data_IF_492529079032
#
_entry.id   IF_492529079032
#
_cell.length_a   1.000
_cell.length_b   1.000
_cell.length_c   1.000
_cell.angle_alpha   90.00
_cell.angle_beta   90.00
_cell.angle_gamma   90.00
#
_symmetry.space_group_name_H-M   'P 1'
#
loop_
_entity.id
_entity.type
_entity.pdbx_description
1 polymer ?
#
# COMPACT_ATOMS: atom_id res chain seq x y z
N UNK A 1 70.25 -19.55 -2.87
CA UNK A 1 69.00 -19.50 -3.48
C UNK A 1 67.43 -19.70 -3.21
N UNK A 2 67.10 -17.82 -3.04
CA UNK A 2 65.95 -17.77 -2.25
C UNK A 2 65.03 -17.72 -3.41
N UNK A 3 63.54 -18.41 -3.88
CA UNK A 3 62.95 -17.73 -4.47
C UNK A 3 61.61 -17.47 -3.79
N UNK A 4 61.38 -16.09 -3.82
CA UNK A 4 59.79 -15.28 -3.16
C UNK A 4 59.12 -15.55 -4.61
N UNK A 5 57.74 -16.23 -3.90
CA UNK A 5 57.09 -16.14 -4.30
C UNK A 5 55.67 -15.18 -4.11
N UNK A 6 54.90 -14.43 -5.11
CA UNK A 6 54.20 -13.06 -5.03
C UNK A 6 52.77 -13.68 -4.33
N UNK A 7 52.20 -12.38 -3.74
CA UNK A 7 51.33 -12.96 -2.85
C UNK A 7 50.27 -12.37 -3.84
N UNK A 8 48.82 -12.21 -3.85
CA UNK A 8 47.72 -12.25 -5.06
C UNK A 8 47.16 -11.01 -4.21
N UNK A 9 47.44 -9.62 -4.84
CA UNK A 9 46.70 -8.60 -4.60
C UNK A 9 45.05 -8.88 -4.86
N UNK A 10 44.36 -8.58 -3.28
CA UNK A 10 42.32 -7.90 -3.32
C UNK A 10 42.41 -7.35 -4.03
N UNK A 11 41.38 -7.56 -5.00
CA UNK A 11 41.21 -6.60 -6.39
C UNK A 11 39.45 -5.87 -5.12
N UNK A 12 39.54 -5.08 -4.89
CA UNK A 12 38.05 -4.68 -4.12
C UNK A 12 37.06 -4.25 -4.96
N UNK A 13 36.10 -4.80 -5.16
CA UNK A 13 35.09 -4.64 -6.19
C UNK A 13 33.90 -3.91 -5.02
N UNK A 14 34.87 -2.57 -5.90
CA UNK A 14 33.52 -1.08 -5.58
C UNK A 14 32.21 -1.56 -6.22
N UNK A 15 31.03 -1.36 -5.55
CA UNK A 15 29.95 -1.98 -5.79
C UNK A 15 29.47 -0.63 -6.70
N UNK A 16 29.31 -0.37 -7.73
CA UNK A 16 28.72 1.29 -8.27
C UNK A 16 27.22 0.90 -8.03
N UNK A 17 26.73 1.76 -6.68
CA UNK A 17 24.93 2.43 -7.15
C UNK A 17 24.84 2.51 -8.28
N UNK A 18 23.93 1.70 -8.31
CA UNK A 18 23.08 2.79 -9.89
C UNK A 18 22.12 3.79 -9.58
N UNK A 19 22.37 4.43 -10.21
CA UNK A 19 22.27 5.28 -10.38
C UNK A 19 20.66 5.81 -11.34
N UNK A 20 19.77 5.80 -11.26
CA UNK A 20 18.82 5.76 -11.83
C UNK A 20 18.69 6.61 -12.82
N UNK A 21 17.92 6.41 -13.71
CA UNK A 21 18.40 7.09 -15.19
C UNK A 21 17.53 8.55 -15.11
N UNK A 22 18.60 9.87 -15.91
CA UNK A 22 18.15 11.10 -15.61
C UNK A 22 16.55 10.78 -16.26
N UNK A 23 16.02 11.91 -15.78
CA UNK A 23 14.07 12.19 -16.25
C UNK A 23 13.45 11.19 -16.74
N UNK A 24 12.90 10.66 -14.83
CA UNK A 24 11.79 10.11 -15.07
C UNK A 24 10.23 11.42 -15.78
N UNK A 25 9.27 10.28 -16.29
CA UNK A 25 8.54 11.09 -17.13
C UNK A 25 7.40 11.44 -15.87
N UNK A 26 7.17 12.58 -16.23
CA UNK A 26 5.69 12.85 -14.69
C UNK A 26 4.90 12.57 -15.22
N UNK A 27 4.15 11.31 -14.35
CA UNK A 27 2.92 10.30 -14.44
C UNK A 27 2.18 11.09 -14.50
N UNK A 28 0.59 10.58 -15.48
CA UNK A 28 -0.38 11.09 -15.29
C UNK A 28 -1.11 10.50 -13.77
N UNK A 29 -1.91 11.05 -12.85
CA UNK A 29 -2.64 10.49 -11.80
C UNK A 29 -4.03 10.70 -12.00
N UNK A 30 -4.66 9.63 -11.77
CA UNK A 30 -6.26 9.96 -11.83
C UNK A 30 -6.91 8.87 -10.75
N UNK A 31 -7.04 9.79 -9.67
CA UNK A 31 -8.06 8.95 -8.46
C UNK A 31 -9.17 8.89 -8.20
N UNK A 32 -9.47 8.14 -7.77
CA UNK A 32 -11.43 7.27 -7.97
C UNK A 32 -11.49 7.16 -6.35
N UNK A 33 -12.21 8.77 -5.74
CA UNK A 33 -12.45 8.72 -4.43
C UNK A 33 -13.85 7.48 -4.02
N UNK A 34 -13.56 6.58 -2.90
CA UNK A 34 -15.07 5.70 -2.62
C UNK A 34 -15.25 6.30 -1.42
N UNK A 35 -16.23 6.99 -1.22
CA UNK A 35 -17.41 7.50 -0.26
C UNK A 35 -17.28 6.63 0.84
N UNK A 36 -18.17 5.49 0.65
CA UNK A 36 -17.90 4.75 1.37
C UNK A 36 -17.15 3.66 2.47
N UNK A 37 -15.58 4.29 2.21
CA UNK A 37 -14.77 3.82 2.51
C UNK A 37 -13.36 4.99 2.82
N UNK A 38 -14.13 5.90 2.52
CA UNK A 38 -13.09 7.28 2.25
C UNK A 38 -11.73 6.78 1.32
N UNK A 39 -11.30 6.11 1.14
CA UNK A 39 -10.61 5.34 0.06
C UNK A 39 -10.25 6.38 -1.58
N UNK A 40 -8.79 6.09 -1.87
CA UNK A 40 -8.79 6.68 -3.20
C UNK A 40 -7.98 5.28 -3.76
N UNK A 41 -8.48 4.98 -4.67
CA UNK A 41 -8.02 3.94 -5.87
C UNK A 41 -8.01 4.82 -6.82
N UNK A 42 -5.69 4.71 -7.15
CA UNK A 42 -5.73 5.73 -8.37
C UNK A 42 -5.13 4.88 -9.81
N UNK A 43 -5.47 5.30 -10.90
CA UNK A 43 -5.01 5.02 -11.81
C UNK A 43 -3.64 5.83 -12.59
N UNK A 44 -2.35 5.09 -12.70
CA UNK A 44 -1.53 6.13 -12.83
C UNK A 44 -0.47 5.71 -15.02
N UNK A 45 -0.50 6.57 -15.71
CA UNK A 45 -0.23 6.35 -16.38
C UNK A 45 0.78 7.52 -16.89
N UNK A 46 1.31 7.41 -18.46
CA UNK A 46 2.07 8.20 -18.83
C UNK A 46 0.66 9.06 -20.34
N UNK A 47 0.00 8.13 -20.32
CA UNK A 47 -1.21 9.44 -21.29
C UNK A 47 -1.71 8.65 -21.49
N UNK A 48 -3.03 9.12 -22.67
CA UNK A 48 -3.77 7.29 -23.56
C UNK A 48 -3.13 6.70 -24.17
N UNK A 49 -3.85 5.31 -24.05
CA UNK A 49 -3.46 5.04 -25.13
C UNK A 49 -1.89 3.81 -24.52
N UNK A 50 -1.93 4.39 -23.44
CA UNK A 50 -0.01 3.54 -23.07
C UNK A 50 -0.57 2.56 -21.93
N UNK A 51 0.22 2.08 -21.26
CA UNK A 51 0.35 1.26 -20.13
C UNK A 51 0.10 1.97 -18.69
N UNK A 52 -0.54 1.33 -17.66
CA UNK A 52 -0.95 2.05 -16.77
C UNK A 52 -0.91 0.73 -15.34
N UNK A 53 -1.21 1.22 -14.14
CA UNK A 53 -0.67 0.63 -12.85
C UNK A 53 -2.31 0.91 -12.06
N UNK A 54 -2.99 0.08 -11.66
CA UNK A 54 -3.77 0.73 -10.63
C UNK A 54 -3.58 0.25 -8.94
N UNK A 55 -3.80 1.40 -7.96
CA UNK A 55 -3.40 1.28 -6.95
C UNK A 55 -4.45 1.53 -5.44
N UNK A 56 -4.17 0.08 -4.65
CA UNK A 56 -5.33 0.63 -4.26
C UNK A 56 -6.69 0.32 -4.43
N UNK A 57 -7.37 -0.65 -4.67
CA UNK A 57 -8.51 -0.76 -5.54
C UNK A 57 -9.88 -1.47 -4.50
N UNK A 58 -11.12 -0.75 -4.61
CA UNK A 58 -12.13 -0.87 -3.77
C UNK A 58 -12.78 -1.88 -4.11
N UNK A 59 -13.56 -3.00 -3.40
CA UNK A 59 -14.55 -3.90 -3.77
C UNK A 59 -15.35 -3.20 -3.00
N UNK A 60 -16.50 -2.55 -3.27
CA UNK A 60 -17.54 -2.23 -2.24
C UNK A 60 -18.31 -3.09 -1.70
N UNK A 61 -18.54 -3.46 0.01
CA UNK A 61 -19.35 -4.08 0.46
C UNK A 61 -19.92 -3.78 1.50
N UNK A 62 -21.33 -4.50 1.88
CA UNK A 62 -22.03 -4.18 2.72
C UNK A 62 -21.92 -4.72 3.95
N UNK A 63 -21.64 -4.51 5.19
CA UNK A 63 -21.13 -5.33 6.43
C UNK A 63 -22.50 -6.05 7.26
N UNK A 64 -23.67 -5.46 6.52
CA UNK A 64 -24.84 -5.66 7.36
C UNK A 64 -25.78 -6.84 6.49
N UNK A 65 -25.50 -6.90 4.85
CA UNK A 65 -26.05 -8.34 4.52
C UNK A 65 -24.98 -8.85 3.72
N UNK A 66 -23.26 -8.56 3.81
CA UNK A 66 -22.12 -9.24 3.28
C UNK A 66 -22.29 -9.52 1.81
N UNK A 67 -22.71 -8.31 1.54
CA UNK A 67 -22.89 -8.38 0.06
C UNK A 67 -21.99 -7.82 -0.47
N UNK A 68 -21.24 -8.12 -1.88
CA UNK A 68 -19.93 -7.75 -2.48
C UNK A 68 -21.17 -6.84 -3.45
N UNK A 69 -20.64 -6.08 -4.15
CA UNK A 69 -20.79 -5.24 -5.55
C UNK A 69 -18.91 -4.39 -6.31
N UNK A 70 -19.25 -4.55 -6.97
CA UNK A 70 -18.21 -3.82 -8.43
C UNK A 70 -18.46 -2.46 -9.07
N UNK A 71 -19.42 -1.72 -8.04
CA UNK A 71 -19.62 -0.39 -8.56
C UNK A 71 -18.38 0.55 -8.84
N UNK A 72 -17.33 0.44 -7.22
CA UNK A 72 -16.17 1.29 -7.52
C UNK A 72 -15.26 0.47 -8.51
N UNK A 73 -15.39 -0.62 -8.46
CA UNK A 73 -14.06 -0.92 -9.82
C UNK A 73 -14.55 -0.96 -11.33
N UNK A 74 -16.04 -1.03 -11.23
CA UNK A 74 -16.53 -0.45 -12.71
C UNK A 74 -16.24 0.61 -13.11
N UNK A 75 -16.25 1.47 -12.16
CA UNK A 75 -15.56 2.91 -12.62
C UNK A 75 -14.28 3.05 -13.22
N UNK A 76 -13.31 2.38 -12.50
CA UNK A 76 -11.86 2.07 -12.76
C UNK A 76 -12.17 1.31 -13.73
N UNK A 77 -12.65 0.58 -14.01
CA UNK A 77 -12.44 -0.15 -15.57
C UNK A 77 -13.01 0.88 -17.09
N UNK A 78 -14.16 1.49 -16.68
CA UNK A 78 -14.86 2.62 -17.49
C UNK A 78 -13.67 3.64 -17.91
N UNK A 79 -12.73 4.03 -16.92
CA UNK A 79 -11.66 4.72 -16.70
C UNK A 79 -10.43 4.45 -18.04
N UNK A 80 -9.89 3.07 -17.41
CA UNK A 80 -8.85 2.68 -18.13
C UNK A 80 -9.42 2.51 -19.58
N UNK A 81 -10.93 2.35 -20.01
CA UNK A 81 -11.14 1.85 -21.20
C UNK A 81 -11.69 3.13 -22.18
N UNK A 82 -11.71 4.16 -21.29
CA UNK A 82 -12.42 5.41 -22.06
C UNK A 82 -10.82 6.09 -22.37
N UNK A 83 -9.52 6.35 -22.15
CA UNK A 83 -8.28 5.93 -21.66
C UNK A 83 -7.59 5.09 -22.93
N UNK A 84 -8.14 4.02 -23.16
CA UNK A 84 -7.04 3.13 -24.07
C UNK A 84 -6.17 2.42 -23.08
N UNK A 85 -6.34 2.33 -22.21
CA UNK A 85 -4.69 1.67 -21.13
C UNK A 85 -4.68 0.37 -21.04
N UNK A 86 -3.47 0.18 -20.98
CA UNK A 86 -3.19 -1.19 -20.79
C UNK A 86 -2.78 -1.69 -19.25
N UNK A 87 -3.61 -2.64 -18.86
CA UNK A 87 -3.39 -2.79 -17.54
C UNK A 87 -2.07 -3.61 -17.08
N UNK A 88 -1.02 -3.39 -16.80
CA UNK A 88 0.38 -4.08 -16.35
C UNK A 88 0.61 -4.34 -14.69
N UNK A 89 -0.09 -3.63 -14.18
CA UNK A 89 -0.16 -3.54 -12.71
C UNK A 89 -1.49 -3.54 -12.08
N UNK A 90 -1.49 -4.10 -10.71
CA UNK A 90 -2.42 -4.29 -9.90
C UNK A 90 -2.02 -4.21 -8.70
N UNK A 91 -1.77 -2.94 -8.09
CA UNK A 91 -0.85 -2.78 -6.89
C UNK A 91 -1.29 -2.42 -5.39
N UNK A 92 -0.93 -2.87 -4.12
CA UNK A 92 -1.54 -3.13 -3.15
C UNK A 92 -0.44 -2.58 -2.32
N UNK A 93 -1.13 -1.60 -1.70
CA UNK A 93 0.43 -0.64 -0.67
C UNK A 93 0.41 -1.92 0.87
N UNK A 94 -0.86 -2.32 0.97
CA UNK A 94 -0.88 -3.51 1.91
C UNK A 94 -1.98 -4.28 2.25
N UNK A 95 -2.09 -4.99 3.06
CA UNK A 95 -3.57 -5.70 3.69
C UNK A 95 -4.40 -4.94 4.09
N UNK A 96 -5.59 -4.09 3.23
CA UNK A 96 -6.06 -3.49 3.96
C UNK A 96 -6.86 -3.92 5.18
N UNK A 97 -7.60 -2.89 6.01
CA UNK A 97 -8.64 -3.35 7.17
C UNK A 97 -9.82 -2.52 7.01
N UNK A 98 -9.82 -1.56 6.39
CA UNK A 98 -11.08 -0.97 6.37
C UNK A 98 -11.72 -0.79 4.88
N UNK A 99 -11.04 -1.74 3.68
CA UNK A 99 -12.34 -1.86 2.62
C UNK A 99 -11.56 -3.13 2.23
N UNK A 100 -12.25 -3.89 1.28
CA UNK A 100 -11.92 -5.23 0.37
C UNK A 100 -11.22 -4.62 -0.76
N UNK A 101 -10.28 -5.24 -1.56
CA UNK A 101 -9.24 -5.08 -2.60
C UNK A 101 -10.02 -6.23 -3.59
N UNK A 102 -10.26 -5.10 -4.79
CA UNK A 102 -11.08 -5.85 -6.15
C UNK A 102 -9.84 -6.27 -7.05
N UNK A 103 -8.82 -6.23 -6.62
CA UNK A 103 -7.47 -6.61 -7.79
C UNK A 103 -8.24 -7.97 -8.46
N UNK A 104 -8.84 -8.96 -7.72
CA UNK A 104 -8.94 -10.24 -8.63
C UNK A 104 -10.49 -9.90 -9.62
N UNK A 105 -11.16 -8.88 -9.12
CA UNK A 105 -12.19 -8.50 -10.29
C UNK A 105 -11.56 -7.65 -11.39
N UNK A 106 -10.83 -6.73 -11.13
CA UNK A 106 -10.05 -5.92 -11.97
C UNK A 106 -8.80 -6.74 -12.82
N UNK A 107 -8.29 -7.93 -12.21
CA UNK A 107 -7.46 -8.55 -13.00
C UNK A 107 -8.09 -9.53 -14.20
N UNK A 108 -9.32 -9.68 -13.85
CA UNK A 108 -10.28 -10.46 -14.56
C UNK A 108 -10.43 -9.85 -15.78
N UNK A 109 -11.09 -8.69 -15.50
CA UNK A 109 -11.44 -7.71 -16.92
C UNK A 109 -10.12 -6.75 -17.65
N UNK A 110 -9.29 -6.30 -17.36
CA UNK A 110 -8.33 -5.53 -17.72
C UNK A 110 -7.17 -6.22 -17.70
N UNK A 111 -6.91 -7.38 -16.89
CA UNK A 111 -5.53 -8.51 -17.10
C UNK A 111 -4.57 -7.42 -16.14
N UNK A 112 -3.53 -7.28 -16.63
CA UNK A 112 -2.36 -7.43 -14.97
C UNK A 112 -1.76 -8.52 -14.00
N UNK A 113 -0.71 -7.70 -13.62
CA UNK A 113 -0.15 -8.70 -12.23
C UNK A 113 -0.42 -7.97 -11.08
N UNK A 114 -1.11 -8.66 -10.15
CA UNK A 114 -1.59 -8.42 -8.54
C UNK A 114 -0.48 -8.54 -8.17
N UNK A 115 0.04 -7.38 -7.34
CA UNK A 115 1.47 -7.08 -6.51
C UNK A 115 1.29 -6.49 -5.12
N UNK A 116 2.16 -6.81 -4.17
CA UNK A 116 2.02 -6.37 -2.70
C UNK A 116 3.25 -6.42 -2.35
N UNK A 117 3.95 -5.64 -1.09
CA UNK A 117 5.20 -6.05 -0.42
C UNK A 117 5.40 -7.68 0.09
N UNK A 118 6.93 -8.19 -0.33
CA UNK A 118 7.08 -9.15 0.27
C UNK A 118 6.62 -9.99 1.74
N UNK A 119 6.61 -8.69 1.99
CA UNK A 119 6.53 -8.94 3.86
C UNK A 119 5.04 -9.26 4.22
N UNK A 120 4.15 -9.36 3.19
CA UNK A 120 2.69 -9.39 3.60
C UNK A 120 2.98 -11.27 4.24
N UNK A 121 3.77 -11.80 3.92
CA UNK A 121 4.01 -13.00 4.41
C UNK A 121 4.12 -13.32 5.83
N UNK A 122 4.07 -12.03 6.87
CA UNK A 122 4.47 -11.82 8.48
C UNK A 122 2.86 -11.64 8.89
N UNK A 123 2.50 -10.93 7.88
CA UNK A 123 0.85 -10.36 8.35
C UNK A 123 -0.19 -11.60 7.86
N UNK A 124 -0.11 -12.73 6.88
CA UNK A 124 -0.83 -13.98 6.47
C UNK A 124 -0.56 -14.92 7.40
N UNK A 125 0.69 -14.81 8.24
CA UNK A 125 0.89 -15.76 9.53
C UNK A 125 0.00 -15.03 10.88
N UNK A 126 0.14 -14.07 10.67
CA UNK A 126 -0.49 -13.44 12.23
C UNK A 126 -1.92 -13.63 12.07
N UNK A 127 -2.60 -13.47 10.65
CA UNK A 127 -3.94 -13.12 11.03
C UNK A 127 -4.43 -14.94 10.73
N UNK A 128 -3.67 -15.70 10.04
CA UNK A 128 -3.80 -16.79 10.13
C UNK A 128 -4.32 -17.86 10.97
N UNK A 129 -3.27 -17.25 12.63
CA UNK A 129 -3.55 -17.53 13.66
C UNK A 129 -4.89 -17.08 14.15
N UNK A 130 -5.20 -15.93 13.64
CA UNK A 130 -6.21 -14.83 14.32
C UNK A 130 -8.04 -15.44 13.93
N UNK A 131 -7.68 -15.91 13.00
CA UNK A 131 -9.47 -16.15 12.12
C UNK A 131 -9.08 -17.68 11.84
N UNK A 132 -7.99 -18.24 12.36
CA UNK A 132 -8.40 -20.13 12.36
C UNK A 132 -8.39 -20.47 10.84
N UNK A 133 -7.72 -20.09 10.07
CA UNK A 133 -7.99 -20.04 8.53
C UNK A 133 -7.64 -21.72 8.04
N UNK A 134 -8.19 -22.22 7.02
CA UNK A 134 -7.88 -23.28 6.75
C UNK A 134 -6.35 -24.02 6.50
N UNK A 135 -5.98 -25.01 7.12
CA UNK A 135 -4.97 -25.58 6.51
C UNK A 135 -4.23 -25.30 5.28
N UNK A 136 -4.95 -25.47 4.25
CA UNK A 136 -4.60 -24.82 3.18
C UNK A 136 -4.03 -23.42 2.60
N UNK A 137 -4.50 -22.88 3.49
CA UNK A 137 -4.04 -21.43 3.28
C UNK A 137 -2.68 -21.38 3.45
N UNK A 138 -1.58 -21.00 2.57
CA UNK A 138 -0.40 -21.08 2.64
C UNK A 138 -0.18 -19.25 2.75
N UNK A 139 1.07 -19.24 3.96
CA UNK A 139 1.48 -18.17 4.33
C UNK A 139 2.76 -17.44 3.62
N UNK A 140 3.37 -17.81 2.42
CA UNK A 140 3.60 -17.45 1.69
C UNK A 140 4.04 -16.76 0.53
N UNK A 141 2.44 -15.59 0.35
CA UNK A 141 2.50 -14.75 -0.24
C UNK A 141 1.67 -15.50 -1.89
N UNK A 142 1.67 -17.13 -1.96
CA UNK A 142 1.45 -17.41 -3.51
C UNK A 142 0.25 -16.76 -3.99
N UNK A 143 -0.63 -16.35 -3.13
CA UNK A 143 -1.97 -15.58 -3.36
C UNK A 143 -1.50 -14.21 -4.43
N UNK A 144 -0.44 -13.83 -4.37
CA UNK A 144 -0.18 -12.20 -5.26
C UNK A 144 0.60 -13.53 -6.33
N UNK A 145 0.45 -12.45 -7.39
CA UNK A 145 1.49 -12.94 -8.66
C UNK A 145 2.60 -12.88 -8.62
N UNK A 146 3.12 -11.46 -7.98
CA UNK A 146 4.64 -10.77 -7.34
C UNK A 146 4.73 -10.27 -5.88
N UNK A 147 5.47 -10.74 -5.09
CA UNK A 147 5.84 -9.75 -4.17
C UNK A 147 7.10 -9.30 -4.23
N UNK A 148 7.18 -8.09 -4.01
CA UNK A 148 7.62 -6.76 -4.13
C UNK A 148 8.94 -6.03 -2.77
N UNK A 149 10.16 -6.33 -2.78
CA UNK A 149 11.11 -6.17 -2.31
C UNK A 149 11.40 -4.42 -2.28
N UNK A 150 12.08 -4.18 -0.74
CA UNK A 150 12.62 -3.00 -0.55
C UNK A 150 13.43 -2.48 -2.33
N UNK A 151 13.09 -1.26 -2.43
CA UNK A 151 14.01 -0.77 -3.56
C UNK A 151 14.03 -1.27 -5.11
N UNK A 152 13.13 -2.20 -5.04
CA UNK A 152 12.56 -3.20 -5.61
C UNK A 152 11.71 -2.06 -7.02
N UNK A 153 12.18 -2.25 -8.36
CA UNK A 153 12.14 -1.03 -9.72
C UNK A 153 10.78 -2.29 -10.33
N UNK A 154 9.71 -1.89 -10.82
CA UNK A 154 8.96 -2.40 -12.00
C UNK A 154 8.52 -1.41 -13.03
N UNK A 155 8.45 -2.13 -14.02
CA UNK A 155 7.95 -1.38 -15.48
C UNK A 155 6.72 -1.05 -15.96
N UNK A 156 5.99 -0.42 -16.57
CA UNK A 156 4.88 -0.52 -16.91
C UNK A 156 4.88 0.84 -18.21
N UNK A 157 5.11 -0.13 -19.55
CA UNK A 157 4.93 0.95 -20.73
C UNK A 157 7.08 2.17 -20.61
N UNK A 158 6.14 3.34 -20.36
CA UNK A 158 7.87 3.90 -20.45
C UNK A 158 7.78 4.63 -18.71
N UNK A 159 6.71 4.47 -18.25
CA UNK A 159 7.20 4.44 -16.70
C UNK A 159 7.74 3.54 -15.66
N UNK A 160 8.35 3.54 -14.92
CA UNK A 160 8.62 2.82 -13.73
C UNK A 160 8.52 2.99 -12.32
N UNK A 161 7.79 2.22 -11.27
CA UNK A 161 8.20 2.47 -10.13
C UNK A 161 8.75 1.80 -8.94
N UNK A 162 9.54 2.96 -8.47
CA UNK A 162 10.37 1.90 -7.05
C UNK A 162 9.45 1.53 -6.24
N UNK A 163 9.49 0.55 -5.43
CA UNK A 163 8.99 0.62 -4.09
C UNK A 163 10.02 0.90 -3.07
N UNK A 164 8.94 1.11 -2.25
CA UNK A 164 9.23 1.34 -0.54
C UNK A 164 8.98 0.95 0.25
N UNK A 165 9.82 0.48 1.04
CA UNK A 165 9.13 -0.12 2.39
C UNK A 165 9.03 0.65 3.47
N UNK A 166 7.60 0.79 3.65
CA UNK A 166 7.43 1.96 4.93
C UNK A 166 6.55 1.29 5.87
N UNK A 167 6.95 -0.17 6.58
CA UNK A 167 6.33 -0.61 8.06
C UNK A 167 6.06 0.50 9.03
N UNK A 168 4.84 0.31 9.87
CA UNK A 168 4.87 1.07 11.08
C UNK A 168 3.38 0.90 11.00
N UNK A 169 2.24 1.05 9.96
CA UNK A 169 1.22 1.10 10.11
C UNK A 169 0.51 -1.02 10.17
N UNK A 170 1.30 -0.94 9.21
CA UNK A 170 1.32 -2.40 9.14
C UNK A 170 2.83 -2.84 9.39
N UNK A 171 3.28 -4.17 8.96
CA UNK A 171 4.71 -5.31 8.91
C UNK A 171 5.01 -5.10 7.54
N UNK A 172 4.19 -4.63 6.89
CA UNK A 172 4.74 -5.36 5.42
C UNK A 172 3.93 -3.77 4.38
N UNK A 173 3.67 -3.05 4.59
CA UNK A 173 3.32 -1.52 3.97
C UNK A 173 4.71 -1.38 3.52
N UNK A 174 4.10 -0.31 2.04
CA UNK A 174 4.85 -0.36 1.01
C UNK A 174 4.51 0.98 0.25
N UNK A 175 5.03 2.34 -0.20
CA UNK A 175 5.05 2.89 -1.11
C UNK A 175 5.49 3.17 -2.25
N UNK A 176 4.93 3.50 -3.13
CA UNK A 176 5.13 3.25 -5.09
C UNK A 176 5.36 4.84 -5.02
N UNK A 177 6.80 4.84 -5.15
CA UNK A 177 7.54 6.36 -6.25
C UNK A 177 7.30 5.99 -8.07
N UNK A 178 6.60 6.28 -8.64
CA UNK A 178 6.67 7.00 -10.33
C UNK A 178 6.93 8.50 -10.12
N UNK A 179 7.79 8.19 -10.73
CA UNK A 179 8.59 10.07 -11.36
C UNK A 179 8.61 11.17 -10.11
N UNK A 180 7.96 12.03 -10.25
CA UNK A 180 7.53 12.53 -8.97
C UNK A 180 6.43 12.53 -7.84
N UNK A 181 6.03 11.28 -8.48
CA UNK A 181 4.95 10.95 -7.72
C UNK A 181 4.66 9.50 -6.79
N UNK A 182 4.30 9.36 -5.44
CA UNK A 182 4.72 8.92 -4.54
C UNK A 182 3.49 8.36 -3.96
N UNK A 183 2.74 7.29 -4.01
CA UNK A 183 1.97 6.86 -3.45
C UNK A 183 1.90 5.44 -2.19
N UNK A 184 1.39 6.85 -1.10
CA UNK A 184 1.89 6.84 0.33
C UNK A 184 1.27 5.49 1.33
N UNK A 185 0.09 4.87 0.65
CA UNK A 185 -0.72 3.72 1.72
C UNK A 185 -0.84 4.76 2.49
N UNK A 186 -1.42 3.96 3.56
CA UNK A 186 -1.58 4.00 5.29
C UNK A 186 -0.16 4.58 6.03
N UNK A 187 0.41 5.14 5.22
CA UNK A 187 1.64 6.27 6.37
C UNK A 187 1.64 7.28 6.59
N UNK A 188 1.46 7.95 5.20
CA UNK A 188 1.05 9.11 5.84
C UNK A 188 -0.68 9.80 4.99
N UNK A 189 -1.24 10.75 5.74
CA UNK A 189 -2.22 11.46 5.42
C UNK A 189 -2.71 12.49 4.99
N UNK A 190 -3.44 13.78 4.54
CA UNK A 190 -3.28 14.64 4.21
C UNK A 190 -2.89 16.07 5.34
N UNK A 191 -1.72 16.62 5.57
CA UNK A 191 -1.59 17.43 6.44
C UNK A 191 -2.24 17.58 8.29
N UNK A 192 -3.50 18.33 7.72
CA UNK A 192 -4.74 17.95 8.72
C UNK A 192 -5.31 16.71 9.67
N UNK A 193 -4.92 15.72 8.82
CA UNK A 193 -5.05 14.22 9.38
C UNK A 193 -4.15 14.17 9.83
N UNK A 194 -2.83 13.97 9.79
CA UNK A 194 -1.71 13.53 9.57
C UNK A 194 -0.80 11.73 9.66
N UNK A 195 -1.01 11.23 10.45
CA UNK A 195 -0.52 9.83 9.72
C UNK A 195 -1.71 8.87 10.23
N UNK A 196 -1.49 7.39 9.84
CA UNK A 196 -2.39 6.22 10.23
C UNK A 196 -2.10 5.90 11.82
N UNK A 197 -2.90 5.13 12.03
CA UNK A 197 -2.74 3.79 13.61
C UNK A 197 -1.46 2.95 13.35
N UNK A 198 -1.19 2.30 14.81
CA UNK A 198 -0.25 1.38 14.69
C UNK A 198 0.15 0.33 15.44
N UNK A 199 -1.41 0.11 16.00
CA UNK A 199 -1.46 -0.37 17.03
C UNK A 199 -1.99 -2.16 16.51
N UNK A 200 -2.55 -2.11 14.86
CA UNK A 200 -2.66 -3.61 14.69
C UNK A 200 -1.44 -4.25 14.87
N UNK A 201 -2.07 -5.74 14.99
CA UNK A 201 -0.85 -6.48 14.75
C UNK A 201 0.40 -6.65 14.20
N UNK A 202 1.18 -6.61 14.74
CA UNK A 202 2.87 -6.11 13.79
C UNK A 202 3.17 -4.92 13.78
N UNK A 203 2.48 -3.45 13.81
CA UNK A 203 2.52 -2.27 13.60
C UNK A 203 3.38 -2.07 14.73
N UNK A 204 3.99 -0.74 14.57
CA UNK A 204 4.74 -0.06 15.80
C UNK A 204 5.00 1.80 15.35
N UNK A 205 4.70 2.06 16.21
CA UNK A 205 4.98 3.84 16.38
C UNK A 205 6.58 4.29 15.78
N UNK A 206 7.19 3.46 16.21
CA UNK A 206 8.67 4.15 16.12
C UNK A 206 9.22 3.74 14.81
N UNK A 207 8.70 2.75 14.55
CA UNK A 207 8.97 2.21 12.58
C UNK A 207 8.24 2.91 12.02
N UNK A 208 6.85 3.31 12.51
CA UNK A 208 6.42 4.64 11.45
C UNK A 208 6.64 5.60 11.55
N UNK A 209 7.20 6.31 12.38
CA UNK A 209 8.44 7.33 12.15
C UNK A 209 9.32 7.57 11.38
N UNK A 210 10.08 6.41 11.45
CA UNK A 210 11.27 6.08 10.38
C UNK A 210 10.75 5.98 9.09
N UNK A 211 9.66 5.46 8.97
CA UNK A 211 9.30 5.35 7.46
C UNK A 211 8.38 6.67 7.09
N UNK A 212 7.85 7.30 7.65
CA UNK A 212 7.59 8.82 7.32
C UNK A 212 8.66 9.73 7.02
N UNK A 213 8.87 9.72 7.82
CA UNK A 213 10.76 10.47 7.74
C UNK A 213 11.77 9.88 6.42
N UNK A 214 11.47 8.51 6.04
CA UNK A 214 12.29 8.23 4.42
C UNK A 214 11.14 8.46 3.68
N UNK A 215 9.84 9.24 3.55
CA UNK A 215 9.68 9.36 2.69
C UNK A 215 9.43 10.88 2.15
N UNK A 216 9.88 11.68 3.88
CA UNK A 216 9.84 13.36 4.36
C UNK A 216 11.26 14.01 3.27
N UNK A 217 12.24 12.66 3.21
CA UNK A 217 13.65 12.98 2.60
C UNK A 217 13.46 13.27 1.64
N UNK A 218 12.23 13.14 0.62
CA UNK A 218 12.64 12.81 -0.83
C UNK A 218 12.38 14.27 -1.12
N UNK A 219 12.83 15.08 -2.45
CA UNK A 219 12.19 16.38 -2.81
C UNK A 219 11.13 17.11 -2.22
N UNK A 220 11.35 18.45 -2.00
CA UNK A 220 9.96 19.22 -1.63
C UNK A 220 9.72 19.06 -2.43
N UNK A 221 9.70 18.77 -3.88
CA UNK A 221 8.50 19.43 -4.75
C UNK A 221 7.57 17.91 -5.31
N UNK A 222 8.05 16.65 -4.61
CA UNK A 222 7.47 15.34 -5.06
C UNK A 222 5.99 15.55 -4.25
N UNK A 223 5.47 15.04 -5.18
CA UNK A 223 3.68 15.02 -5.01
C UNK A 223 3.55 13.18 -4.16
N UNK A 224 2.74 13.83 -3.33
CA UNK A 224 2.36 12.26 -2.32
C UNK A 224 0.77 12.06 -2.59
N UNK A 225 0.40 11.24 -2.91
CA UNK A 225 -0.70 11.17 -3.09
C UNK A 225 -1.33 9.86 -1.66
N UNK A 226 -2.63 9.75 -0.97
CA UNK A 226 -2.93 9.59 0.13
C UNK A 226 -3.86 8.57 0.00
N UNK A 227 -3.78 7.51 0.63
CA UNK A 227 -4.61 6.23 0.21
C UNK A 227 -6.10 6.60 0.85
N UNK A 228 -6.47 7.69 1.72
CA UNK A 228 -7.63 7.98 2.64
C UNK A 228 -7.73 9.39 2.53
N UNK A 229 -9.26 10.46 2.34
CA UNK A 229 -9.29 11.51 3.35
C UNK A 229 -10.64 11.38 4.10
N UNK A 230 -9.93 12.09 5.41
CA UNK A 230 -11.09 12.05 6.08
C UNK A 230 -11.08 13.70 6.50
N UNK A 231 -11.83 14.50 5.62
CA UNK A 231 -11.58 15.85 5.42
C UNK A 231 -12.18 16.41 6.99
N UNK A 232 -11.42 17.03 7.83
CA UNK A 232 -11.87 17.76 9.46
C UNK A 232 -12.76 18.92 8.92
N UNK A 233 -13.35 19.47 9.85
CA UNK A 233 -14.17 20.27 9.90
C UNK A 233 -15.05 20.36 8.62
N UNK A 234 -14.93 19.18 7.40
CA UNK A 234 -15.99 19.30 6.30
C UNK A 234 -15.77 20.23 4.99
N UNK A 235 -14.39 20.30 4.57
CA UNK A 235 -13.35 20.76 4.05
C UNK A 235 -13.86 19.80 2.85
N UNK A 236 -13.78 20.17 1.68
CA UNK A 236 -13.52 18.84 0.07
C UNK A 236 -12.60 17.83 0.61
N UNK A 237 -13.01 17.12 -0.25
CA UNK A 237 -11.92 15.84 -0.37
C UNK A 237 -10.70 16.14 -1.26
N UNK A 238 -9.67 15.97 -0.41
CA UNK A 238 -8.13 16.37 -0.83
C UNK A 238 -7.31 15.04 -0.70
N UNK A 239 -6.27 14.73 -1.83
CA UNK A 239 -5.75 13.32 -1.50
C UNK A 239 -4.22 13.54 -1.91
N UNK A 240 -3.93 14.91 -2.75
CA UNK A 240 -2.85 15.28 -3.18
C UNK A 240 -1.84 16.02 -2.38
N UNK A 241 -1.01 16.47 -2.08
CA UNK A 241 -0.05 17.48 -1.63
C UNK A 241 1.49 16.87 -1.59
N UNK A 242 2.34 17.57 -1.03
CA UNK A 242 4.14 17.71 -1.00
C UNK A 242 4.45 17.07 -0.44
N UNK A 243 5.91 16.96 -0.15
CA UNK A 243 6.90 16.61 0.98
C UNK A 243 6.85 17.99 1.61
N UNK A 244 6.86 19.23 1.10
CA UNK A 244 7.08 20.71 1.82
C UNK A 244 6.00 21.05 2.69
N UNK A 245 4.74 20.43 2.01
CA UNK A 245 3.77 20.47 2.80
C UNK A 245 2.98 20.00 3.77
N UNK A 246 3.68 18.66 3.57
CA UNK A 246 4.27 17.57 4.84
C UNK A 246 4.83 17.92 5.73
N UNK A 247 6.05 18.34 5.84
CA UNK A 247 7.45 19.31 6.57
C UNK A 247 6.58 19.96 7.27
N UNK A 248 6.00 20.98 6.79
CA UNK A 248 5.97 22.41 7.37
C UNK A 248 4.19 21.95 8.15
N UNK A 249 3.50 20.90 7.75
CA UNK A 249 1.93 21.48 8.48
C UNK A 249 0.81 19.88 8.80
N UNK A 250 1.88 18.97 8.84
CA UNK A 250 1.87 17.67 9.19
C UNK A 250 1.40 17.58 10.47
N UNK A 251 0.14 17.77 10.75
CA UNK A 251 0.01 17.99 12.80
C UNK A 251 0.60 16.88 13.78
N UNK A 252 1.09 15.54 12.63
CA UNK A 252 1.75 14.50 13.84
C UNK A 252 3.32 14.39 13.21
N UNK A 253 3.63 14.93 12.15
CA UNK A 253 5.21 14.61 11.66
C UNK A 253 5.79 15.87 11.11
N UNK A 254 5.42 17.25 11.48
CA UNK A 254 6.34 18.13 11.07
C UNK A 254 7.41 18.60 11.63
N UNK A 255 8.13 19.22 10.64
CA UNK A 255 9.26 19.40 10.74
C UNK A 255 9.60 19.56 12.15
N UNK A 256 10.04 19.44 13.37
CA UNK A 256 10.72 19.30 14.55
C UNK A 256 10.19 18.37 15.58
N UNK A 257 9.11 17.87 14.91
CA UNK A 257 8.93 16.83 15.92
C UNK A 257 9.85 15.56 16.04
N UNK A 258 9.80 15.31 17.32
CA UNK A 258 11.06 14.30 17.46
C UNK A 258 10.41 12.84 17.84
N UNK A 259 11.41 11.75 17.51
CA UNK A 259 10.47 10.46 17.63
C UNK A 259 9.80 10.36 18.57
N UNK A 260 10.82 10.74 20.38
CA UNK A 260 9.62 10.36 21.18
C UNK A 260 8.35 10.69 21.44
N UNK A 261 8.16 12.20 21.09
CA UNK A 261 7.05 13.12 20.99
C UNK A 261 6.18 12.39 20.03
N UNK A 262 6.69 11.82 18.53
CA UNK A 262 5.34 10.95 18.04
C UNK A 262 4.95 9.78 18.48
N UNK A 263 5.91 8.98 19.23
CA UNK A 263 6.14 7.72 19.86
C UNK A 263 4.49 7.91 20.79
N UNK A 264 4.81 9.15 21.61
CA UNK A 264 3.68 9.42 22.55
C UNK A 264 2.89 9.63 22.40
N UNK A 265 2.19 10.56 21.20
CA UNK A 265 1.17 11.18 20.50
C UNK A 265 0.48 9.84 19.97
N UNK A 266 1.20 9.02 19.18
CA UNK A 266 0.60 7.69 18.34
C UNK A 266 0.25 7.00 19.47
N UNK A 267 0.66 6.33 20.34
CA UNK A 267 0.03 5.17 21.59
C UNK A 267 -0.95 5.73 21.84
N UNK A 268 -1.03 7.25 22.72
CA UNK A 268 -2.05 7.84 23.27
C UNK A 268 -3.23 7.65 22.77
N UNK A 269 -3.02 8.59 20.98
CA UNK A 269 -4.50 8.76 20.26
C UNK A 269 -4.85 7.09 19.59
N UNK A 270 -3.94 6.39 19.46
CA UNK A 270 -4.18 5.05 18.80
C UNK A 270 -5.36 4.22 20.21
N UNK A 271 -4.64 4.49 21.50
CA UNK A 271 -5.98 3.51 22.75
C UNK A 271 -6.91 4.47 22.43
N UNK A 272 -7.33 5.20 21.84
CA UNK A 272 -8.91 5.68 21.85
C UNK A 272 -9.37 5.78 20.48
N UNK A 273 -9.03 4.98 19.67
CA UNK A 273 -9.68 4.80 18.04
C UNK A 273 -9.93 3.31 17.98
N UNK A 274 -11.38 3.22 17.81
CA UNK A 274 -12.19 2.34 17.24
C UNK A 274 -11.70 1.12 16.49
N UNK A 275 -11.63 0.10 16.64
CA UNK A 275 -11.15 -0.94 15.20
C UNK A 275 -12.03 -0.07 13.71
N UNK A 276 -11.71 -0.27 12.52
CA UNK A 276 -12.13 -0.27 11.30
C UNK A 276 -13.38 -1.23 11.10
N UNK A 277 -14.80 -0.43 10.76
CA UNK A 277 -15.69 -1.42 10.75
C UNK A 277 -15.40 -2.49 9.73
N UNK A 278 -14.79 -1.98 8.99
CA UNK A 278 -14.57 -3.89 7.73
C UNK A 278 -13.44 -4.83 8.46
N UNK A 279 -12.74 -4.45 9.23
CA UNK A 279 -11.38 -5.21 9.79
C UNK A 279 -11.70 -6.96 9.66
N UNK A 280 -13.13 -7.14 10.55
CA UNK A 280 -12.92 -8.47 9.98
C UNK A 280 -13.34 -9.07 8.66
N UNK A 281 -14.00 -8.89 7.76
CA UNK A 281 -14.12 -8.87 6.28
C UNK A 281 -12.79 -8.96 5.40
N UNK A 282 -12.43 -7.59 5.55
CA UNK A 282 -11.64 -7.08 4.82
C UNK A 282 -10.32 -7.97 4.96
N UNK A 283 -9.66 -8.27 5.79
CA UNK A 283 -8.12 -8.42 6.32
C UNK A 283 -8.17 -10.36 5.53
N UNK A 284 -9.24 -10.50 5.92
CA UNK A 284 -9.34 -12.26 5.54
C UNK A 284 -9.59 -12.32 4.02
N UNK A 285 -9.91 -10.90 3.66
CA UNK A 285 -9.75 -11.40 1.62
C UNK A 285 -8.86 -10.77 1.24
N UNK A 286 -8.23 -9.67 2.04
CA UNK A 286 -7.58 -9.04 1.30
C UNK A 286 -5.64 -9.58 1.80
N UNK A 287 -5.52 -10.83 2.65
CA UNK A 287 -4.24 -11.30 2.82
C UNK A 287 -4.87 -12.57 1.49
N UNK A 288 -5.11 -12.92 0.87
CA UNK A 288 -6.06 -13.52 -0.08
C UNK A 288 -6.21 -13.32 -1.44
N UNK A 289 -4.90 -11.54 -1.48
CA UNK A 289 -5.08 -11.16 -2.85
C UNK A 289 -6.66 -10.85 -3.43
N UNK A 290 -7.41 -10.18 -2.83
CA UNK A 290 -8.88 -9.76 -2.70
C UNK A 290 -9.66 -10.73 -3.23
N UNK A 291 -8.99 -12.29 -3.05
CA UNK A 291 -10.09 -13.55 -3.17
C UNK A 291 -10.99 -14.06 -1.98
N UNK A 292 -12.04 -14.38 -2.35
CA UNK A 292 -12.78 -14.74 -1.18
C UNK A 292 -12.72 -15.85 -1.04
N UNK A 293 -13.01 -16.32 0.54
CA UNK A 293 -12.40 -17.76 1.15
C UNK A 293 -12.67 -18.42 0.50
N UNK A 294 -12.48 -20.09 0.52
CA UNK A 294 -12.84 -20.61 -0.15
C UNK A 294 -14.53 -21.31 0.30
N UNK A 295 -14.97 -22.00 -0.61
CA UNK A 295 -16.43 -22.05 -0.91
C UNK A 295 -16.85 -23.73 0.50
N UNK A 296 -17.79 -23.64 1.38
CA UNK A 296 -17.91 -24.53 2.20
C UNK A 296 -19.06 -25.28 1.41
N UNK A 297 -19.41 -26.66 1.82
CA UNK A 297 -19.93 -27.81 1.32
C UNK A 297 -21.46 -27.22 0.75
N UNK A 298 -22.03 -26.29 1.09
CA UNK A 298 -23.22 -25.55 0.77
C UNK A 298 -22.95 -24.86 0.18
N UNK A 299 -21.90 -24.47 -0.83
CA UNK A 299 -21.56 -23.27 -2.09
C UNK A 299 -21.13 -22.47 -1.54
N UNK A 300 -21.24 -21.80 -0.15
CA UNK A 300 -20.98 -20.28 0.04
C UNK A 300 -20.10 -19.98 0.56
N UNK A 301 -19.28 -18.84 0.30
CA UNK A 301 -17.56 -18.40 1.29
C UNK A 301 -18.12 -17.70 2.52
N UNK A 302 -17.68 -18.02 3.38
CA UNK A 302 -17.59 -17.08 4.63
C UNK A 302 -16.71 -16.58 4.99
N UNK A 303 -16.86 -15.79 5.66
CA UNK A 303 -15.75 -14.73 7.10
C UNK A 303 -16.03 -15.30 8.14
N UNK A 304 -14.85 -15.53 8.96
CA UNK A 304 -14.72 -15.72 10.47
C UNK A 304 -15.01 -14.89 11.34
N UNK A 305 -15.70 -14.95 12.57
CA UNK A 305 -16.07 -13.56 13.25
C UNK A 305 -15.25 -14.27 14.76
N UNK A 306 -13.72 -14.08 15.03
CA UNK A 306 -13.33 -14.53 16.47
C UNK A 306 -14.00 -13.68 17.40
N UNK A 307 -14.41 -14.36 18.27
CA UNK A 307 -14.73 -13.49 19.86
C UNK A 307 -14.01 -13.54 20.75
N UNK A 308 -13.82 -12.02 21.43
CA UNK A 308 -12.78 -12.13 22.43
C UNK A 308 -11.54 -12.10 21.68
N UNK A 309 -10.75 -12.18 20.55
CA UNK A 309 -9.52 -12.51 19.80
C UNK A 309 -8.75 -11.50 19.58
N UNK A 310 -9.03 -10.10 18.85
CA UNK A 310 -8.68 -8.96 18.46
C UNK A 310 -9.11 -7.55 19.54
#
# INVERSE_FOLDING_TARGET
MNTLSPTPSATTSSAASAALPAATRKPQVHGLFDKATWTVTYVVHDGPGTACAIIDSVLDYDPKSGRTRTTSADHVIAYVKAHNLQVQWILETHAHADHLSAAPYLKQHLGGRIAIGARITGVQKVFKGIFNLEPEFAVDGSQFDVLLGDDQVIEFGALSARVMSVPGHTPACVAYQVGDAVFVGDTLFMPDVGTARCDFPGGDARTLYASVRRILSLPEDTRLFMCHDYPPGGRPIEFETTVAAQRQANIHMHDGISEEQFVQMRTKRDATLEMPVLILPAVQINIRAGHLPPKEANGTAYVKIPLNAL
#
